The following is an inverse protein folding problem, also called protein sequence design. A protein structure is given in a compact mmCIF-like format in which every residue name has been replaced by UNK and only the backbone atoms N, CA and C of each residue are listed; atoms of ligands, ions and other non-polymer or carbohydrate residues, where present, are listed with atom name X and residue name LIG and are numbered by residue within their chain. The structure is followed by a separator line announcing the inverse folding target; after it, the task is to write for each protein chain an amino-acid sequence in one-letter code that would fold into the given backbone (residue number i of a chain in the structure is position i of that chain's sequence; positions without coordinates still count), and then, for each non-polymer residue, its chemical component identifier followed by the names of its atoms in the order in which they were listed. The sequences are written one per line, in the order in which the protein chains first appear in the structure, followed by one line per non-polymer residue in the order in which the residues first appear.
data_IF_637910169264
#
_entry.id   IF_637910169264
#
_cell.length_a   1.000
_cell.length_b   1.000
_cell.length_c   1.000
_cell.angle_alpha   90.00
_cell.angle_beta   90.00
_cell.angle_gamma   90.00
#
_symmetry.space_group_name_H-M   'P 1'
#
loop_
_entity.id
_entity.type
_entity.pdbx_description
1 polymer ?
#
# COMPACT_ATOMS: atom_id res chain seq x y z
N UNK A 1 -18.82 9.58 12.38
CA UNK A 1 -18.15 9.90 11.95
C UNK A 1 -16.78 8.91 12.49
N UNK A 2 -15.81 8.48 11.64
CA UNK A 2 -14.92 7.65 12.56
C UNK A 2 -13.64 8.05 12.72
N UNK A 3 -12.71 8.08 13.32
CA UNK A 3 -11.70 8.42 13.54
C UNK A 3 -10.66 7.47 13.27
N UNK A 4 -9.30 7.76 12.04
CA UNK A 4 -8.31 6.61 11.82
C UNK A 4 -6.89 7.49 12.79
N UNK A 5 -6.71 6.53 13.23
CA UNK A 5 -5.18 6.26 14.23
C UNK A 5 -3.96 5.82 13.85
N UNK A 6 -2.84 6.77 14.34
CA UNK A 6 -1.66 6.06 14.09
C UNK A 6 -1.42 4.50 14.93
N UNK A 7 -0.83 3.62 14.13
CA UNK A 7 -0.98 1.92 14.57
C UNK A 7 0.19 2.08 16.30
N UNK A 8 0.72 2.53 16.42
CA UNK A 8 1.36 2.74 17.53
C UNK A 8 0.77 3.54 19.05
N UNK A 9 -0.08 4.58 18.43
CA UNK A 9 -1.01 4.88 19.06
C UNK A 9 -2.26 3.81 19.90
N UNK A 10 -2.82 2.65 19.32
CA UNK A 10 -3.61 1.53 19.47
C UNK A 10 -3.31 0.69 20.69
N UNK A 11 -4.31 0.94 21.88
CA UNK A 11 -3.56 -0.30 22.75
C UNK A 11 -3.73 -1.71 21.97
N UNK A 12 -2.87 -2.39 22.82
CA UNK A 12 -2.85 -3.97 22.11
C UNK A 12 -3.78 -4.53 22.06
N UNK A 13 -4.79 -4.59 22.67
CA UNK A 13 -5.76 -5.23 22.24
C UNK A 13 -6.58 -4.60 20.78
N UNK A 14 -6.81 -3.42 20.86
CA UNK A 14 -7.28 -2.69 19.48
C UNK A 14 -6.27 -3.27 18.04
N UNK A 15 -5.12 -3.47 18.30
CA UNK A 15 -4.14 -3.64 17.48
C UNK A 15 -4.36 -5.20 16.75
N UNK A 16 -4.67 -6.17 18.23
CA UNK A 16 -4.95 -7.71 17.91
C UNK A 16 -6.07 -7.26 17.25
N UNK A 17 -7.20 -6.83 17.52
CA UNK A 17 -8.63 -6.68 16.72
C UNK A 17 -8.20 -6.35 15.18
N UNK A 18 -7.41 -5.56 15.12
CA UNK A 18 -7.10 -5.28 13.53
C UNK A 18 -6.61 -6.31 12.66
N UNK A 19 -5.35 -7.13 13.59
CA UNK A 19 -4.86 -8.35 12.73
C UNK A 19 -5.26 -9.25 12.34
N UNK A 20 -6.38 -9.43 13.95
CA UNK A 20 -7.60 -10.48 13.40
C UNK A 20 -8.65 -10.49 12.40
N UNK A 21 -8.52 -9.45 12.41
CA UNK A 21 -9.48 -8.86 11.11
C UNK A 21 -9.02 -9.24 9.74
N UNK A 22 -7.54 -8.91 9.58
CA UNK A 22 -7.20 -9.47 8.84
C UNK A 22 -6.74 -10.73 8.33
N UNK A 23 -6.44 -11.39 9.46
CA UNK A 23 -6.41 -13.08 9.25
C UNK A 23 -7.24 -13.10 9.02
N UNK A 24 -8.93 -13.10 9.10
CA UNK A 24 -10.56 -13.55 8.82
C UNK A 24 -10.48 -13.20 7.29
N UNK A 25 -9.86 -12.16 6.97
CA UNK A 25 -10.34 -12.09 5.15
C UNK A 25 -9.16 -13.47 4.35
N UNK A 26 -8.25 -13.87 5.17
CA UNK A 26 -7.44 -14.61 4.91
C UNK A 26 -8.31 -15.92 4.62
N UNK A 27 -8.74 -16.24 5.72
CA UNK A 27 -9.74 -17.40 5.57
C UNK A 27 -10.84 -17.81 5.43
N UNK A 28 -11.38 -16.62 4.53
CA UNK A 28 -13.34 -16.57 3.88
C UNK A 28 -12.74 -16.79 2.32
N UNK A 29 -13.10 -18.29 2.05
CA UNK A 29 -13.30 -18.15 0.79
C UNK A 29 -13.50 -16.95 -0.60
N UNK A 30 -12.46 -16.40 -1.32
CA UNK A 30 -12.67 -15.33 -2.24
C UNK A 30 -13.70 -15.53 -2.84
N UNK A 31 -14.32 -14.20 -3.44
CA UNK A 31 -15.31 -14.11 -4.31
C UNK A 31 -15.29 -13.69 -5.98
N UNK A 32 -14.07 -14.15 -6.50
CA UNK A 32 -13.21 -13.38 -7.42
C UNK A 32 -13.95 -15.06 -8.70
N UNK A 33 -14.45 -14.78 -9.41
CA UNK A 33 -14.43 -15.84 -10.56
C UNK A 33 -12.94 -16.81 -10.46
N UNK A 34 -12.85 -18.28 -10.61
CA UNK A 34 -11.85 -18.70 -10.69
C UNK A 34 -11.63 -19.02 -11.99
N UNK A 35 -11.68 -18.73 -13.38
CA UNK A 35 -11.57 -18.41 -14.70
C UNK A 35 -10.83 -17.34 -14.33
N UNK A 36 -11.03 -16.22 -14.16
CA UNK A 36 -10.51 -14.51 -14.04
C UNK A 36 -9.21 -14.77 -13.10
N UNK A 37 -9.00 -15.32 -11.77
CA UNK A 37 -8.14 -15.14 -10.93
C UNK A 37 -8.06 -16.68 -10.62
N UNK A 38 -7.38 -17.68 -11.39
CA UNK A 38 -7.21 -18.74 -10.54
C UNK A 38 -6.49 -19.17 -9.34
N UNK A 39 -5.91 -18.22 -9.04
CA UNK A 39 -5.20 -18.30 -7.69
C UNK A 39 -5.90 -17.54 -6.51
N UNK A 40 -6.96 -17.20 -7.04
CA UNK A 40 -7.62 -16.70 -5.47
C UNK A 40 -7.38 -17.52 -5.09
N UNK A 41 -7.56 -17.81 -3.43
CA UNK A 41 -7.86 -18.83 -2.44
C UNK A 41 -9.10 -17.88 -1.16
N UNK A 42 -8.79 -16.76 -1.36
CA UNK A 42 -8.94 -16.40 0.29
C UNK A 42 -10.38 -14.55 -0.22
N UNK A 43 -10.68 -14.22 0.63
CA UNK A 43 -11.17 -12.48 0.27
C UNK A 43 -9.68 -11.53 0.34
N UNK A 44 -8.87 -11.88 0.82
CA UNK A 44 -7.93 -11.26 0.87
C UNK A 44 -7.07 -11.19 -0.55
N UNK A 45 -7.27 -12.48 -1.06
CA UNK A 45 -6.34 -12.57 -2.51
C UNK A 45 -7.76 -12.01 -3.33
N UNK A 46 -8.78 -11.83 -3.17
CA UNK A 46 -9.75 -10.56 -4.01
C UNK A 46 -8.66 -9.19 -4.26
N UNK A 47 -8.45 -9.14 -2.82
CA UNK A 47 -8.35 -7.67 -2.79
C UNK A 47 -6.54 -7.26 -3.77
N UNK A 48 -5.64 -8.62 -3.78
CA UNK A 48 -4.77 -8.60 -4.19
C UNK A 48 -4.48 -8.98 -5.76
N UNK A 49 -5.58 -9.93 -6.44
CA UNK A 49 -5.82 -10.05 -8.09
C UNK A 49 -6.90 -8.46 -8.72
N UNK A 50 -7.66 -7.80 -7.57
CA UNK A 50 -8.04 -6.99 -8.33
C UNK A 50 -6.77 -5.44 -8.41
N UNK A 51 -6.28 -5.51 -7.31
CA UNK A 51 -4.87 -4.35 -7.49
C UNK A 51 -4.00 -5.27 -8.65
N UNK A 52 -4.07 -6.03 -8.63
CA UNK A 52 -2.97 -6.84 -10.45
C UNK A 52 -3.20 -6.16 -11.10
N UNK A 53 -5.02 -6.70 -11.53
CA UNK A 53 -5.84 -6.36 -12.63
C UNK A 53 -5.69 -4.84 -13.33
N UNK A 54 -5.72 -3.77 -12.17
CA UNK A 54 -5.78 -2.46 -12.28
C UNK A 54 -4.70 -1.68 -12.56
N UNK A 55 -3.44 -2.27 -11.14
CA UNK A 55 -2.55 -1.54 -11.36
C UNK A 55 -2.46 -0.43 -12.23
N UNK A 56 -2.14 -0.79 -13.69
CA UNK A 56 -1.59 0.10 -14.94
C UNK A 56 -2.91 1.52 -14.99
N UNK A 57 -4.15 1.37 -14.24
CA UNK A 57 -5.00 2.12 -13.98
C UNK A 57 -5.80 2.89 -13.27
N UNK A 58 -5.30 2.37 -11.54
CA UNK A 58 -5.42 2.49 -10.38
C UNK A 58 -4.50 3.04 -9.42
N UNK A 59 -4.95 3.73 -8.02
CA UNK A 59 -4.47 3.82 -6.75
C UNK A 59 -5.64 3.75 -5.64
N UNK A 60 -7.00 2.93 -5.60
CA UNK A 60 -7.53 3.28 -4.70
C UNK A 60 -7.91 1.76 -3.87
N UNK A 61 -8.63 1.94 -2.52
CA UNK A 61 -8.82 0.69 -1.98
C UNK A 61 -10.02 1.36 -0.87
N UNK A 62 -11.00 -0.02 -0.59
CA UNK A 62 -12.52 -0.28 -0.47
C UNK A 62 -12.23 -0.93 0.54
N UNK A 63 -10.79 -1.31 1.20
CA UNK A 63 -10.46 -2.14 2.35
C UNK A 63 -10.93 -2.32 3.59
N UNK A 64 -11.58 -1.03 4.69
CA UNK A 64 -12.19 -0.99 5.67
C UNK A 64 -13.63 -1.58 5.68
N UNK A 65 -13.92 -1.41 4.58
CA UNK A 65 -15.59 -1.78 4.87
C UNK A 65 -15.69 -3.20 4.70
N UNK A 66 -14.51 -3.72 3.76
CA UNK A 66 -14.88 -5.61 4.29
C UNK A 66 -14.52 -5.70 5.51
N UNK A 67 -13.61 -5.17 6.39
CA UNK A 67 -13.49 -5.49 7.89
C UNK A 67 -14.39 -5.76 8.54
N UNK A 68 -15.30 -4.43 7.94
CA UNK A 68 -16.22 -4.28 9.10
C UNK A 68 -17.38 -4.71 8.82
N UNK A 69 -17.84 -5.81 7.48
CA UNK A 69 -19.42 -5.90 7.10
C UNK A 69 -18.89 -7.45 7.00
N UNK A 70 -17.76 -8.17 6.55
CA UNK A 70 -17.61 -9.00 6.30
C UNK A 70 -17.28 -10.06 8.12
N UNK A 71 -16.24 -9.49 8.63
CA UNK A 71 -15.68 -10.16 9.99
C UNK A 71 -16.35 -9.50 10.78
N UNK A 72 -16.87 -8.18 10.99
CA UNK A 72 -17.56 -7.66 11.80
C UNK A 72 -16.69 -6.91 13.08
N UNK A 73 -16.11 -5.84 12.26
CA UNK A 73 -14.40 -5.60 12.51
C UNK A 73 -15.36 -3.80 13.08
N UNK A 74 -15.28 -3.75 15.09
CA UNK A 74 -15.65 -1.92 15.14
C UNK A 74 -14.61 -1.70 15.48
N UNK A 75 -13.47 -1.97 15.01
CA UNK A 75 -12.24 -0.83 15.69
C UNK A 75 -11.94 0.26 14.90
N UNK A 76 -10.60 0.60 15.02
CA UNK A 76 -10.33 1.84 13.96
C UNK A 76 -9.31 1.36 13.18
N UNK A 77 -9.72 2.06 12.09
CA UNK A 77 -8.63 2.59 10.52
C UNK A 77 -7.80 2.56 11.09
N UNK A 78 -6.67 1.90 11.77
CA UNK A 78 -4.88 2.82 11.68
C UNK A 78 -4.18 2.77 10.33
N UNK A 79 -3.01 3.74 10.81
CA UNK A 79 -2.34 3.91 9.65
C UNK A 79 -0.62 4.18 10.23
N UNK A 80 0.42 3.53 9.48
CA UNK A 80 1.83 3.94 9.53
C UNK A 80 2.45 4.98 9.04
N UNK A 81 2.35 5.78 10.37
CA UNK A 81 3.15 7.07 10.17
C UNK A 81 4.94 6.80 9.80
N UNK A 82 5.34 6.60 9.02
CA UNK A 82 6.40 6.76 8.40
C UNK A 82 7.65 7.67 8.77
N UNK A 83 7.56 8.60 9.03
CA UNK A 83 8.07 9.55 10.12
C UNK A 83 8.79 9.23 11.33
N UNK A 84 7.65 8.33 12.36
CA UNK A 84 7.93 7.79 13.45
C UNK A 84 8.91 6.32 13.07
N UNK A 85 10.10 6.62 14.05
CA UNK A 85 11.15 5.05 13.64
C UNK A 85 11.88 5.06 12.01
N UNK A 86 11.95 6.17 11.39
CA UNK A 86 12.59 6.33 10.54
C UNK A 86 14.02 6.10 10.03
N UNK A 87 14.30 5.94 10.76
CA UNK A 87 16.13 5.70 10.92
C UNK A 87 16.04 3.85 11.61
N UNK A 88 15.10 3.32 12.01
CA UNK A 88 14.74 2.29 13.00
C UNK A 88 13.20 1.83 13.14
N UNK A 89 13.15 1.53 11.65
CA UNK A 89 11.83 0.92 11.05
C UNK A 89 11.79 -0.40 11.77
N UNK A 90 12.44 -0.95 12.16
CA UNK A 90 12.16 -2.65 12.54
C UNK A 90 12.34 -2.57 14.34
N UNK A 91 12.15 -1.34 14.88
CA UNK A 91 12.00 -0.91 16.11
C UNK A 91 10.50 -0.03 16.11
N UNK A 92 9.77 0.31 15.16
CA UNK A 92 8.50 0.91 15.27
C UNK A 92 7.52 -0.29 15.47
N UNK A 93 6.60 0.08 16.09
CA UNK A 93 5.29 -1.16 16.42
C UNK A 93 4.64 -1.73 15.86
N UNK A 94 4.65 -1.28 13.97
CA UNK A 94 4.38 -1.71 13.02
C UNK A 94 5.21 -3.07 12.71
N UNK A 95 6.42 -2.85 12.81
CA UNK A 95 7.61 -4.25 12.26
C UNK A 95 8.61 -4.98 13.82
N UNK A 96 7.82 -4.65 14.58
CA UNK A 96 8.68 -5.31 16.18
C UNK A 96 8.67 -6.42 15.95
N UNK A 97 8.22 -7.32 15.38
CA UNK A 97 7.64 -9.09 15.42
C UNK A 97 7.26 -9.36 16.30
N UNK A 98 6.15 -8.27 16.85
CA UNK A 98 5.28 -8.72 18.33
C UNK A 98 3.96 -9.32 17.58
N UNK A 99 3.19 -9.70 18.48
CA UNK A 99 1.50 -10.20 18.91
C UNK A 99 1.24 -8.84 18.16
N UNK A 100 2.08 -7.67 18.22
CA UNK A 100 0.74 -6.62 17.80
C UNK A 100 0.99 -5.66 17.34
N UNK A 101 2.27 -6.40 15.99
CA UNK A 101 2.61 -5.63 14.83
C UNK A 101 1.63 -6.15 13.73
N UNK A 102 2.45 -6.10 12.29
CA UNK A 102 2.61 -6.36 11.37
C UNK A 102 3.12 -7.75 10.92
N UNK A 103 3.66 -8.11 11.95
CA UNK A 103 4.94 -9.11 11.71
C UNK A 103 5.69 -8.42 11.66
N UNK A 104 7.23 -9.70 11.83
CA UNK A 104 8.62 -8.88 11.61
C UNK A 104 9.00 -8.67 10.54
N UNK A 105 10.37 -8.38 10.17
CA UNK A 105 11.49 -8.42 9.13
C UNK A 105 11.54 -10.09 8.86
N UNK A 106 12.28 -10.64 7.30
CA UNK A 106 12.15 -11.90 7.62
C UNK A 106 13.15 -12.52 7.93
N UNK A 107 13.74 -13.54 7.65
CA UNK A 107 14.80 -14.31 7.90
C UNK A 107 16.21 -13.64 7.43
N UNK A 108 17.14 -13.19 7.81
CA UNK A 108 18.47 -12.59 7.65
C UNK A 108 19.17 -13.18 6.40
N UNK A 109 19.10 -12.61 5.56
CA UNK A 109 20.46 -13.10 4.07
C UNK A 109 21.38 -12.39 3.99
N UNK A 110 22.10 -12.81 4.48
CA UNK A 110 23.64 -12.51 3.76
C UNK A 110 24.02 -11.95 2.50
N UNK A 111 25.06 -11.03 1.80
CA UNK A 111 25.23 -10.74 0.79
C UNK A 111 24.44 -10.44 -0.63
N UNK A 112 23.19 -10.65 -0.34
CA UNK A 112 22.15 -10.65 -1.42
C UNK A 112 22.31 -9.15 -2.15
N UNK A 113 22.79 -8.19 -1.66
CA UNK A 113 23.01 -7.20 -2.86
C UNK A 113 22.08 -6.02 -2.80
N UNK A 114 22.01 -5.19 -3.51
CA UNK A 114 21.18 -3.89 -3.17
C UNK A 114 19.92 -4.11 -4.41
N UNK A 115 19.05 -3.44 -3.95
CA UNK A 115 17.64 -3.92 -5.20
C UNK A 115 17.90 -2.69 -5.93
N UNK A 116 17.68 -2.97 -7.28
CA UNK A 116 17.79 -1.98 -8.55
C UNK A 116 16.14 -1.99 -9.40
N UNK A 117 15.91 -0.75 -8.84
CA UNK A 117 14.30 -0.48 -9.71
C UNK A 117 14.54 0.13 -11.38
N UNK A 118 13.94 -0.61 -11.92
CA UNK A 118 14.36 -0.52 -13.43
C UNK A 118 13.29 0.21 -13.53
N UNK A 119 13.09 1.52 -15.01
CA UNK A 119 11.80 1.80 -15.49
C UNK A 119 12.69 2.25 -16.88
N UNK A 120 11.74 1.90 -17.82
CA UNK A 120 13.01 2.15 -19.14
C UNK A 120 12.44 3.69 -19.49
N UNK A 121 14.32 3.81 -20.10
CA UNK A 121 14.36 5.65 -20.75
C UNK A 121 14.80 6.20 -19.23
N UNK A 122 14.88 5.99 -17.86
CA UNK A 122 15.64 6.05 -16.90
C UNK A 122 16.46 5.23 -16.14
N UNK A 123 17.71 6.46 -15.91
CA UNK A 123 18.36 5.79 -14.92
C UNK A 123 18.29 4.82 -13.87
N UNK A 124 19.05 3.38 -13.41
CA UNK A 124 18.08 2.90 -12.51
C UNK A 124 18.48 3.68 -10.93
N UNK A 125 17.13 3.19 -10.19
CA UNK A 125 17.81 3.50 -8.89
C UNK A 125 17.79 2.12 -7.96
N UNK A 126 19.08 2.73 -7.67
CA UNK A 126 19.65 1.58 -6.42
C UNK A 126 19.36 1.80 -4.71
N UNK A 127 18.92 0.89 -4.20
CA UNK A 127 18.48 1.01 -3.07
C UNK A 127 18.97 -0.01 -2.01
N UNK A 128 19.87 0.27 -0.78
CA UNK A 128 20.52 -0.39 -0.19
C UNK A 128 19.40 -1.61 0.17
N UNK A 129 20.17 -2.66 0.45
CA UNK A 129 19.81 -4.29 0.80
C UNK A 129 19.21 -4.06 2.69
N UNK A 130 18.17 -4.25 2.98
CA UNK A 130 17.94 -4.82 4.09
C UNK A 130 18.49 -5.59 5.31
N UNK A 131 17.69 -5.59 6.17
CA UNK A 131 18.00 -6.48 7.38
C UNK A 131 17.50 -8.27 7.25
N UNK A 132 16.42 -8.31 6.48
CA UNK A 132 15.74 -9.58 6.07
C UNK A 132 16.31 -10.22 4.98
N UNK A 133 15.06 -10.81 3.95
CA UNK A 133 15.52 -11.15 2.58
C UNK A 133 14.48 -12.71 2.50
N UNK A 134 14.46 -13.43 3.79
CA UNK A 134 14.02 -14.71 4.38
C UNK A 134 12.27 -14.56 4.90
N UNK A 135 11.80 -15.63 4.41
CA UNK A 135 10.26 -15.16 4.62
C UNK A 135 10.45 -14.84 6.35
N UNK A 136 9.11 -14.09 6.76
CA UNK A 136 8.81 -13.69 8.40
C UNK A 136 9.04 -14.95 9.25
N UNK A 137 9.10 -15.22 10.50
CA UNK A 137 9.30 -16.39 11.66
C UNK A 137 8.69 -15.69 12.24
N UNK A 138 7.67 -14.34 12.53
CA UNK A 138 7.09 -14.60 13.93
C UNK A 138 6.04 -12.97 13.56
N UNK A 139 4.58 -13.01 15.13
CA UNK A 139 4.25 -12.44 14.84
C UNK A 139 2.82 -12.67 14.39
N UNK A 140 1.69 -12.30 13.69
CA UNK A 140 0.17 -12.71 13.22
C UNK A 140 0.23 -13.45 12.22
N UNK A 141 1.27 -12.82 11.24
CA UNK A 141 1.41 -13.23 9.88
C UNK A 141 2.23 -14.10 9.78
N UNK A 142 2.72 -14.88 10.72
CA UNK A 142 4.58 -15.47 10.43
C UNK A 142 3.85 -16.68 9.47
N UNK A 143 2.46 -17.30 9.42
CA UNK A 143 2.03 -18.67 8.84
C UNK A 143 1.08 -18.03 7.66
N UNK A 144 0.96 -16.92 7.26
CA UNK A 144 0.32 -16.58 6.12
C UNK A 144 1.22 -16.40 4.58
N UNK A 145 0.00 -17.38 3.77
CA UNK A 145 0.60 -17.60 2.63
C UNK A 145 0.36 -16.46 1.97
N UNK A 146 1.36 -16.13 0.80
CA UNK A 146 0.90 -15.42 -0.41
C UNK A 146 0.67 -16.37 -1.80
N UNK A 147 -0.61 -16.18 -2.16
CA UNK A 147 -0.92 -17.31 -3.26
C UNK A 147 -0.89 -16.64 -4.64
N UNK A 148 -0.96 -15.09 -5.16
CA UNK A 148 -0.97 -14.61 -6.27
C UNK A 148 0.15 -13.74 -6.22
N UNK A 149 1.01 -13.62 -7.42
CA UNK A 149 2.18 -12.88 -7.79
C UNK A 149 3.44 -14.12 -8.01
N UNK A 150 4.25 -13.94 -8.35
CA UNK A 150 5.22 -12.02 -8.81
C UNK A 150 4.24 -11.78 -10.49
N UNK A 151 4.66 -10.70 -10.67
CA UNK A 151 3.83 -9.71 -11.37
C UNK A 151 5.65 -9.27 -12.41
N UNK A 152 6.09 -8.23 -11.38
CA UNK A 152 7.01 -7.61 -11.61
C UNK A 152 7.94 -7.39 -10.11
N UNK A 153 8.34 -8.71 -9.52
CA UNK A 153 9.10 -8.28 -8.78
C UNK A 153 10.85 -8.08 -8.61
N UNK A 154 11.11 -7.31 -8.80
CA UNK A 154 12.99 -6.86 -8.39
C UNK A 154 13.43 -7.80 -7.28
N UNK A 155 14.43 -8.11 -7.51
CA UNK A 155 15.44 -9.08 -7.04
C UNK A 155 16.41 -8.51 -6.49
N UNK A 156 17.34 -8.50 -4.94
CA UNK A 156 18.24 -7.86 -4.40
C UNK A 156 19.72 -8.87 -5.02
N UNK A 157 20.56 -7.98 -5.85
CA UNK A 157 21.41 -8.59 -7.04
C UNK A 157 21.29 -7.80 -7.82
N UNK A 158 19.69 -7.73 -8.33
CA UNK A 158 19.61 -7.29 -9.69
C UNK A 158 18.71 -8.18 -10.63
N UNK A 159 17.80 -8.11 -11.65
CA UNK A 159 17.22 -8.70 -12.23
C UNK A 159 15.53 -8.57 -11.50
N UNK A 160 14.89 -8.82 -12.28
CA UNK A 160 13.42 -9.29 -11.63
C UNK A 160 12.46 -10.57 -12.16
N UNK A 161 11.77 -11.68 -11.20
CA UNK A 161 10.72 -12.80 -11.06
C UNK A 161 9.40 -11.86 -12.39
N UNK A 162 9.78 -12.54 -12.95
CA UNK A 162 7.82 -12.07 -14.21
C UNK A 162 7.32 -12.89 -14.30
N UNK A 163 5.99 -12.82 -14.23
CA UNK A 163 4.39 -13.97 -14.33
C UNK A 163 3.23 -12.72 -14.45
N UNK A 164 2.34 -13.83 -15.24
CA UNK A 164 1.02 -13.66 -15.04
C UNK A 164 0.68 -13.09 -13.49
N UNK A 165 1.06 -13.27 -12.62
CA UNK A 165 0.35 -12.91 -10.73
C UNK A 165 -0.91 -13.79 -10.66
N UNK A 166 -1.94 -14.35 -11.56
CA UNK A 166 -2.71 -14.47 -11.07
C UNK A 166 -2.90 -16.04 -11.00
N UNK A 167 -1.84 -16.80 -11.30
CA UNK A 167 -1.69 -18.33 -11.16
C UNK A 167 -1.59 -18.76 -9.64
N UNK A 168 -1.93 -19.82 -9.00
CA UNK A 168 -1.76 -20.15 -7.12
C UNK A 168 -0.87 -20.99 -7.31
N UNK A 169 0.22 -19.90 -6.68
CA UNK A 169 1.62 -19.99 -6.04
C UNK A 169 1.80 -19.48 -4.83
N UNK A 170 1.52 -20.32 -3.55
CA UNK A 170 1.73 -20.29 -2.36
C UNK A 170 2.91 -20.15 -1.84
N UNK A 171 3.43 -19.32 -1.21
CA UNK A 171 4.39 -18.98 -0.30
C UNK A 171 4.45 -18.27 0.68
N UNK A 172 5.59 -18.68 1.79
CA UNK A 172 5.48 -17.36 2.69
C UNK A 172 6.05 -16.04 2.47
N UNK A 173 5.23 -14.71 3.22
CA UNK A 173 5.38 -13.52 3.33
C UNK A 173 6.95 -12.95 3.37
N UNK A 174 7.83 -12.66 3.07
CA UNK A 174 8.75 -12.34 2.88
C UNK A 174 9.08 -10.74 2.84
N UNK A 175 10.13 -10.42 3.74
CA UNK A 175 10.36 -9.49 3.66
C UNK A 175 11.84 -8.77 4.12
N UNK A 176 12.47 -7.86 3.22
CA UNK A 176 13.96 -7.27 3.61
C UNK A 176 13.84 -5.92 4.67
N UNK A 177 13.27 -5.62 5.85
CA UNK A 177 13.09 -4.27 6.24
C UNK A 177 14.33 -3.75 6.66
N UNK A 178 14.99 -2.96 6.24
CA UNK A 178 15.97 -1.75 6.70
C UNK A 178 15.18 -0.05 7.55
N UNK A 179 16.31 0.66 7.61
CA UNK A 179 15.80 1.87 8.01
C UNK A 179 16.47 3.40 6.86
N UNK A 180 17.52 2.91 5.96
CA UNK A 180 18.15 3.33 5.17
C UNK A 180 17.16 3.79 3.99
N UNK A 181 16.11 3.08 3.32
CA UNK A 181 15.06 3.45 2.49
C UNK A 181 14.02 4.58 3.21
N UNK A 182 13.23 4.33 4.16
CA UNK A 182 12.69 4.87 4.98
C UNK A 182 13.26 6.22 5.42
N UNK A 183 14.48 6.25 6.23
CA UNK A 183 15.36 7.63 6.24
C UNK A 183 15.01 8.77 5.04
N UNK A 184 15.74 7.86 4.13
CA UNK A 184 15.61 8.43 2.76
C UNK A 184 14.99 9.06 2.18
N UNK A 185 13.51 8.37 2.21
CA UNK A 185 12.47 8.73 1.11
C UNK A 185 11.11 9.18 1.97
N UNK A 186 11.00 8.72 3.09
CA UNK A 186 9.63 8.86 3.97
C UNK A 186 9.90 9.73 5.27
N UNK A 187 10.91 10.19 5.76
CA UNK A 187 10.84 10.75 7.09
C UNK A 187 10.15 11.84 7.67
N UNK A 188 10.53 12.62 8.41
CA UNK A 188 9.55 13.58 8.34
C UNK A 188 9.75 15.23 7.76
N UNK A 189 10.67 15.10 7.13
CA UNK A 189 11.73 16.23 6.07
C UNK A 189 10.64 16.07 5.03
N UNK A 190 10.68 15.02 4.02
CA UNK A 190 9.87 13.90 2.88
C UNK A 190 8.64 14.27 3.09
N UNK A 191 8.00 13.90 4.43
CA UNK A 191 6.54 14.26 4.27
C UNK A 191 6.27 15.48 4.66
N UNK A 192 7.18 16.52 5.28
CA UNK A 192 6.78 18.42 5.21
C UNK A 192 6.68 18.56 4.27
N UNK A 193 7.78 18.61 3.12
CA UNK A 193 8.19 19.33 1.71
C UNK A 193 7.24 18.81 0.67
N UNK A 194 6.88 16.90 0.79
CA UNK A 194 5.62 16.96 0.25
C UNK A 194 4.44 17.95 0.62
N UNK A 195 4.19 18.14 1.80
CA UNK A 195 2.66 18.86 2.06
C UNK A 195 2.77 20.17 1.24
N UNK A 196 4.33 20.94 1.91
CA UNK A 196 4.40 22.50 2.01
C UNK A 196 5.21 23.22 0.56
N UNK A 197 5.25 21.92 -0.75
CA UNK A 197 6.62 22.47 -1.53
C UNK A 197 5.18 22.07 -3.10
N UNK A 198 3.95 21.50 -2.51
CA UNK A 198 3.66 20.99 -4.14
C UNK A 198 2.53 21.93 -4.04
N UNK A 199 1.60 23.05 -4.31
CA UNK A 199 0.63 23.60 -4.45
C UNK A 199 -0.45 23.07 -5.04
N UNK A 200 0.05 22.33 -5.97
CA UNK A 200 -1.34 21.58 -6.94
C UNK A 200 -1.30 20.22 -7.31
N UNK A 201 -2.01 19.45 -7.27
CA UNK A 201 -2.31 18.22 -7.57
C UNK A 201 -1.46 17.74 -8.20
N UNK A 202 -0.95 18.22 -9.11
CA UNK A 202 -0.26 16.93 -10.70
C UNK A 202 1.19 17.15 -9.88
N UNK A 203 1.52 18.17 -9.03
CA UNK A 203 3.22 18.13 -8.55
C UNK A 203 2.96 17.40 -7.57
N UNK A 204 2.29 17.42 -6.54
CA UNK A 204 1.80 16.67 -5.24
C UNK A 204 1.70 14.88 -4.97
N UNK A 205 0.94 14.71 -6.17
CA UNK A 205 0.86 12.96 -6.39
C UNK A 205 1.98 12.87 -7.46
N UNK A 206 3.02 13.33 -7.93
CA UNK A 206 3.92 13.55 -8.74
C UNK A 206 5.53 12.75 -7.74
N UNK A 207 5.44 13.96 -6.92
CA UNK A 207 6.25 13.75 -5.79
C UNK A 207 6.35 12.72 -4.76
N UNK A 208 4.78 12.73 -4.24
CA UNK A 208 4.54 11.72 -3.75
C UNK A 208 4.93 10.22 -4.31
N UNK A 209 4.98 9.83 -5.65
CA UNK A 209 5.05 8.67 -6.20
C UNK A 209 7.00 8.73 -6.68
N UNK A 210 7.32 9.36 -6.73
CA UNK A 210 8.81 9.94 -7.18
C UNK A 210 8.51 10.71 -8.51
N UNK A 211 9.60 11.62 -8.47
CA UNK A 211 9.67 11.91 -10.24
C UNK A 211 10.54 11.21 -10.95
N UNK A 212 9.82 10.71 -12.29
CA UNK A 212 10.84 10.11 -13.24
C UNK A 212 11.75 10.65 -13.42
N UNK A 213 12.69 10.11 -13.57
CA UNK A 213 14.30 10.59 -13.40
C UNK A 213 15.31 11.50 -12.53
N UNK A 214 14.22 11.48 -11.46
CA UNK A 214 15.16 12.51 -10.37
C UNK A 214 16.11 11.65 -9.70
N UNK A 215 15.72 10.20 -9.43
CA UNK A 215 16.62 9.56 -8.63
C UNK A 215 15.50 9.20 -7.14
N UNK A 216 14.31 9.75 -7.41
CA UNK A 216 13.60 9.78 -5.96
C UNK A 216 12.78 9.37 -5.91
N UNK A 217 11.86 8.19 -4.86
CA UNK A 217 10.82 7.21 -5.56
C UNK A 217 9.59 7.78 -4.52
N UNK A 218 9.72 9.02 -3.72
CA UNK A 218 8.95 9.54 -3.18
C UNK A 218 8.26 8.70 -1.91
N UNK A 219 7.81 9.56 -1.01
CA UNK A 219 6.95 8.88 -0.06
C UNK A 219 6.39 7.34 0.02
N UNK A 220 5.86 7.15 -0.81
CA UNK A 220 5.34 6.11 -1.45
C UNK A 220 5.72 4.73 -2.01
N UNK A 221 6.87 4.96 -2.80
CA UNK A 221 8.07 3.99 -3.82
C UNK A 221 8.75 3.72 -2.01
N UNK A 222 8.99 5.13 -1.48
CA UNK A 222 9.86 4.93 -0.17
C UNK A 222 9.45 4.17 1.01
N UNK A 223 8.46 3.64 1.11
CA UNK A 223 7.25 3.46 1.72
C UNK A 223 7.62 1.23 1.68
N UNK A 224 7.05 1.59 0.33
CA UNK A 224 6.70 -0.12 0.18
C UNK A 224 8.50 -0.35 -0.65
N UNK A 225 9.47 0.06 -0.78
CA UNK A 225 10.79 -0.50 -0.73
C UNK A 225 11.50 -0.68 0.37
N UNK A 226 10.76 0.14 1.51
CA UNK A 226 11.19 -0.18 2.92
C UNK A 226 11.08 -1.46 3.30
N UNK A 227 9.36 -1.84 3.00
CA UNK A 227 9.26 -3.18 3.00
C UNK A 227 10.01 -4.25 2.56
N UNK A 228 9.85 -4.08 0.92
CA UNK A 228 10.46 -5.11 0.03
C UNK A 228 10.03 -6.47 0.06
N UNK A 229 10.78 -7.18 -0.33
CA UNK A 229 10.40 -8.99 -0.53
C UNK A 229 9.61 -8.93 -1.06
N UNK A 230 8.92 -10.14 -1.01
CA UNK A 230 7.74 -10.49 -1.40
C UNK A 230 6.71 -10.81 -0.95
N UNK A 231 5.54 -9.69 -0.85
CA UNK A 231 5.11 -9.14 -1.93
C UNK A 231 5.78 -7.71 -1.89
N UNK A 232 6.18 -7.29 -0.89
CA UNK A 232 6.26 -5.77 -0.81
C UNK A 232 7.10 -4.70 -1.90
N UNK A 233 7.68 -5.42 -2.76
CA UNK A 233 9.10 -5.01 -3.69
C UNK A 233 8.11 -5.13 -4.65
N UNK A 234 7.13 -5.99 -4.99
CA UNK A 234 6.64 -6.11 -6.35
C UNK A 234 5.31 -5.16 -6.47
N UNK A 235 4.98 -4.11 -7.34
CA UNK A 235 3.96 -2.82 -7.46
C UNK A 235 2.59 -3.58 -7.85
N UNK A 236 2.82 -4.64 -8.53
CA UNK A 236 1.29 -5.30 -8.59
C UNK A 236 0.45 -5.71 -7.41
N UNK A 237 1.70 -6.58 -7.01
CA UNK A 237 1.18 -7.60 -5.62
C UNK A 237 0.86 -7.17 -4.57
N UNK A 238 1.87 -5.75 -3.93
CA UNK A 238 2.09 -5.28 -2.71
C UNK A 238 0.69 -5.29 -1.95
N UNK A 239 -0.51 -5.19 -2.28
CA UNK A 239 -1.34 -5.76 -1.09
C UNK A 239 -1.51 -6.80 -0.84
N UNK A 240 -0.77 -7.94 -1.35
CA UNK A 240 -0.14 -9.22 -0.57
C UNK A 240 0.18 -8.45 0.54
N UNK A 241 1.15 -7.85 1.01
CA UNK A 241 1.93 -7.68 2.30
C UNK A 241 0.27 -6.93 3.49
N UNK A 242 0.12 -7.41 4.56
CA UNK A 242 -0.66 -6.80 5.01
C UNK A 242 -0.34 -5.11 5.87
N UNK A 243 0.79 -4.66 5.92
CA UNK A 243 1.22 -3.31 5.99
C UNK A 243 1.09 -2.47 5.03
N UNK A 244 0.63 -3.18 3.61
CA UNK A 244 0.16 -2.39 2.38
C UNK A 244 -1.18 -1.27 2.76
N UNK A 245 -2.02 -2.14 3.54
CA UNK A 245 -3.55 -0.97 3.94
C UNK A 245 -2.89 0.08 5.06
N UNK A 246 -2.05 0.05 5.90
CA UNK A 246 -1.81 1.20 7.06
C UNK A 246 -0.47 2.13 6.17
N UNK A 247 0.26 1.25 5.44
CA UNK A 247 0.96 2.66 4.56
C UNK A 247 0.12 3.50 3.32
N UNK A 248 -0.86 2.67 2.97
CA UNK A 248 -1.99 3.66 2.37
C UNK A 248 -2.59 4.10 2.93
N UNK A 249 -3.21 3.84 4.43
CA UNK A 249 -3.63 4.68 5.43
C UNK A 249 -2.59 5.86 5.83
N UNK A 250 -1.34 6.10 5.72
CA UNK A 250 -0.54 7.31 5.95
C UNK A 250 -0.71 8.26 4.44
N UNK A 251 -0.69 7.52 3.19
CA UNK A 251 -0.97 7.80 1.73
C UNK A 251 -2.60 8.87 2.17
N UNK A 252 -3.69 8.28 2.38
CA UNK A 252 -4.43 8.95 2.61
C UNK A 252 -4.46 10.11 3.28
N UNK A 253 -4.25 10.06 5.03
CA UNK A 253 -3.76 10.84 5.36
C UNK A 253 -3.01 11.97 5.05
N UNK A 254 -1.89 11.74 4.16
CA UNK A 254 -0.89 12.57 3.79
C UNK A 254 -1.72 13.51 2.67
N UNK A 255 -2.84 12.86 1.61
CA UNK A 255 -3.65 13.81 1.16
C UNK A 255 -4.47 14.41 1.52
N UNK A 256 -5.42 13.81 2.22
CA UNK A 256 -6.23 14.62 3.42
C UNK A 256 -5.83 16.10 4.27
N UNK A 257 -4.11 15.96 4.71
CA UNK A 257 -3.52 16.93 5.21
C UNK A 257 -3.64 17.96 4.08
N UNK A 258 -2.92 17.74 2.86
CA UNK A 258 -2.96 18.64 1.62
C UNK A 258 -4.24 19.17 1.11
N UNK A 259 -4.97 18.70 1.21
CA UNK A 259 -6.14 19.23 0.75
C UNK A 259 -7.07 20.12 1.94
N UNK A 260 -6.84 19.99 2.68
CA UNK A 260 -7.08 20.79 3.93
C UNK A 260 -6.14 21.91 4.17
N UNK A 261 -5.28 22.14 3.76
CA UNK A 261 -4.94 23.64 3.18
C UNK A 261 -5.32 24.44 2.61
N UNK A 262 -5.53 24.18 1.22
CA UNK A 262 -6.97 24.86 1.02
C UNK A 262 -7.78 24.25 0.24
N UNK A 263 -9.05 23.88 0.64
CA UNK A 263 -10.16 23.21 0.36
C UNK A 263 -10.72 23.33 -0.73
N UNK A 264 -10.94 24.76 -1.20
CA UNK A 264 -11.07 25.83 -2.27
C UNK A 264 -11.06 25.40 -3.41
N UNK A 265 -9.48 25.26 -3.62
CA UNK A 265 -8.56 24.74 -4.92
C UNK A 265 -8.20 23.33 -5.10
N UNK A 266 -8.42 22.90 -3.89
CA UNK A 266 -7.56 21.29 -4.09
C UNK A 266 -8.70 20.34 -3.66
N UNK A 267 -9.70 19.96 -2.94
CA UNK A 267 -10.51 19.46 -2.95
C UNK A 267 -10.88 18.37 -3.94
N UNK A 268 -11.47 19.13 -5.24
CA UNK A 268 -12.22 18.37 -6.30
C UNK A 268 -10.49 18.56 -7.38
N UNK A 269 -9.37 18.83 -6.94
CA UNK A 269 -8.37 18.78 -8.11
C UNK A 269 -8.16 17.54 -8.43
N UNK A 270 -8.17 17.16 -9.89
CA UNK A 270 -7.92 16.06 -10.69
C UNK A 270 -6.84 16.22 -11.79
N UNK A 271 -5.56 15.89 -11.80
CA UNK A 271 -4.73 16.13 -13.41
C UNK A 271 -4.93 14.43 -14.02
N UNK A 272 -4.16 14.55 -14.36
CA UNK A 272 -3.67 13.26 -15.39
C UNK A 272 -4.33 12.64 -15.54
N UNK A 273 -4.43 11.22 -16.38
CA UNK A 273 -5.72 10.45 -17.44
C UNK A 273 -5.50 8.65 -16.63
N UNK A 274 -6.55 8.07 -17.36
CA UNK A 274 -6.35 6.80 -16.88
C UNK A 274 -5.80 5.66 -17.24
N UNK A 275 -4.35 5.68 -17.74
CA UNK A 275 -3.37 4.88 -17.94
C UNK A 275 -2.15 5.84 -17.03
N UNK A 276 -1.30 4.65 -16.78
CA UNK A 276 -0.18 4.54 -16.30
C UNK A 276 0.71 5.31 -17.10
N UNK A 277 1.16 6.44 -16.98
CA UNK A 277 2.18 7.49 -17.72
C UNK A 277 1.27 8.24 -18.87
N UNK A 278 0.53 7.70 -18.69
CA UNK A 278 -0.28 8.02 -20.03
C UNK A 278 -0.18 7.08 -21.63
N UNK A 279 0.38 5.86 -20.88
CA UNK A 279 0.71 5.20 -22.11
C UNK A 279 -0.31 3.73 -21.94
N UNK A 280 -1.05 3.45 -23.21
CA UNK A 280 -1.14 4.48 -24.33
C UNK A 280 -1.80 5.46 -24.10
N UNK A 281 -1.82 6.23 -24.77
CA UNK A 281 -2.86 7.64 -24.24
C UNK A 281 -4.36 7.06 -24.05
N UNK A 282 -5.16 7.80 -23.17
CA UNK A 282 -6.39 7.88 -22.63
C UNK A 282 -7.07 9.29 -22.05
N UNK A 283 -7.78 9.46 -22.46
CA UNK A 283 -9.19 10.25 -21.36
C UNK A 283 -8.32 10.60 -20.26
N UNK A 284 -8.40 12.24 -20.17
CA UNK A 284 -8.25 12.95 -18.63
C UNK A 284 -9.16 12.47 -18.15
N UNK A 285 -8.68 12.02 -16.44
CA UNK A 285 -9.64 12.08 -15.23
C UNK A 285 -10.52 13.17 -15.15
N UNK A 286 -11.99 12.73 -15.24
CA UNK A 286 -12.73 13.97 -13.95
C UNK A 286 -13.48 13.30 -12.71
N UNK A 287 -14.49 14.52 -12.63
CA UNK A 287 -15.05 13.62 -11.64
C UNK A 287 -15.88 13.02 -11.67
N UNK A 288 -16.57 13.13 -12.93
CA UNK A 288 -17.61 12.04 -13.60
C UNK A 288 -16.74 10.42 -13.61
N UNK A 289 -15.54 10.31 -13.94
CA UNK A 289 -14.92 8.93 -14.25
C UNK A 289 -15.28 8.30 -13.23
N UNK A 290 -15.84 6.57 -13.46
CA UNK A 290 -16.32 6.05 -13.19
C UNK A 290 -14.96 5.30 -12.55
N UNK A 291 -15.14 4.52 -11.06
CA UNK A 291 -14.31 3.28 -10.46
C UNK A 291 -14.50 2.51 -9.75
N UNK A 292 -14.11 0.94 -10.36
CA UNK A 292 -14.71 0.17 -9.01
C UNK A 292 -13.63 -0.77 -8.69
N UNK A 293 -13.74 -1.49 -7.54
CA UNK A 293 -12.75 -2.69 -6.32
C UNK A 293 -13.01 -3.99 -7.44
N UNK A 294 -13.50 -3.90 -8.38
CA UNK A 294 -13.71 -5.44 -9.25
C UNK A 294 -14.69 -6.35 -7.42
N UNK A 295 -14.08 -7.60 -7.55
CA UNK A 295 -14.48 -8.18 -6.83
C UNK A 295 -14.39 -7.85 -5.31
N UNK A 296 -12.99 -7.04 -5.09
CA UNK A 296 -12.98 -6.93 -3.64
C UNK A 296 -13.53 -6.42 -2.67
N UNK A 297 -14.44 -5.34 -3.78
CA UNK A 297 -15.86 -4.57 -3.67
C UNK A 297 -17.24 -5.75 -3.06
N UNK A 298 -16.73 -6.75 -3.35
CA UNK A 298 -17.87 -7.61 -3.38
C UNK A 298 -19.23 -6.60 -3.95
N UNK A 299 -19.93 -7.68 -3.73
CA UNK A 299 -21.27 -7.65 -4.88
C UNK A 299 -22.47 -5.92 -4.50
N UNK A 300 -21.72 -5.55 -3.30
CA UNK A 300 -22.29 -4.39 -3.02
C UNK A 300 -21.88 -2.86 -3.61
N UNK A 301 -20.39 -3.21 -3.78
CA UNK A 301 -19.73 -1.98 -4.03
C UNK A 301 -20.03 -1.80 -5.40
N UNK A 302 -20.41 -1.21 -6.52
CA UNK A 302 -20.42 -0.76 -7.67
C UNK A 302 -19.87 0.25 -8.11
N UNK A 303 -19.42 0.38 -9.65
CA UNK A 303 -18.77 1.58 -9.87
C UNK A 303 -19.12 2.55 -9.17
N UNK A 304 -18.11 3.44 -9.00
CA UNK A 304 -18.50 5.21 -7.83
C UNK A 304 -17.41 6.24 -8.83
N UNK A 305 -18.35 7.51 -8.61
CA UNK A 305 -17.43 8.73 -9.66
C UNK A 305 -16.61 9.11 -8.97
N UNK A 306 -15.32 9.59 -9.24
CA UNK A 306 -14.49 10.55 -8.34
C UNK A 306 -14.78 11.58 -7.90
N UNK A 307 -15.57 12.02 -8.24
CA UNK A 307 -16.54 13.35 -6.89
C UNK A 307 -17.13 12.96 -5.78
N UNK A 308 -17.50 11.21 -6.15
CA UNK A 308 -17.77 10.79 -4.63
C UNK A 308 -16.80 9.82 -3.71
N UNK A 309 -15.31 10.94 -4.37
CA UNK A 309 -14.47 10.28 -3.51
C UNK A 309 -13.26 10.99 -2.88
N UNK A 310 -13.41 12.39 -3.21
CA UNK A 310 -12.57 13.14 -3.23
C UNK A 310 -12.80 14.22 -1.91
N UNK A 311 -13.62 13.58 -0.80
CA UNK A 311 -13.94 13.82 0.64
C UNK A 311 -13.73 12.90 1.29
N UNK A 312 -13.13 13.02 2.36
CA UNK A 312 -13.60 11.83 3.31
C UNK A 312 -14.65 11.71 4.35
N UNK A 313 -15.23 12.89 4.33
CA UNK A 313 -17.24 13.02 5.04
C UNK A 313 -18.09 13.95 4.24
N UNK A 314 -18.06 13.22 2.73
CA UNK A 314 -19.11 13.43 2.07
C UNK A 314 -19.21 12.02 1.36
N UNK A 315 -20.22 11.52 0.44
CA UNK A 315 -20.35 10.11 -0.31
C UNK A 315 -20.43 9.09 0.64
N UNK A 316 -19.66 8.26 0.14
CA UNK A 316 -19.35 7.44 1.00
C UNK A 316 -18.73 7.21 2.31
N UNK A 317 -17.95 8.35 2.56
CA UNK A 317 -16.85 8.45 3.71
C UNK A 317 -17.67 9.24 4.48
N UNK A 318 -17.12 8.65 5.71
CA UNK A 318 -17.47 10.10 7.10
C UNK A 318 -16.29 9.39 8.27
N UNK A 319 -14.85 9.86 7.32
CA UNK A 319 -13.93 9.83 8.73
C UNK A 319 -12.65 11.24 8.63
N UNK A 320 -12.09 10.98 9.62
CA UNK A 320 -10.92 12.14 9.42
C UNK A 320 -9.66 11.37 9.86
N UNK A 321 -8.57 11.97 10.64
CA UNK A 321 -7.63 11.58 11.37
C UNK A 321 -7.23 12.06 12.08
N UNK A 322 -6.81 11.77 13.30
CA UNK A 322 -6.03 12.02 14.69
C UNK A 322 -4.97 12.75 13.84
N UNK A 323 -5.22 14.34 14.77
CA UNK A 323 -4.37 15.11 14.36
C UNK A 323 -3.06 15.45 15.49
N UNK A 324 -3.10 14.95 16.39
CA UNK A 324 -2.14 14.78 17.65
C UNK A 324 -1.28 13.63 17.77
#
# INVERSE_FOLDING_TARGET
MSVRREWGTLSRRERIAYTDAVLCLQFKSALNPADQIPGARSRFDDFVGTHINQTLTIHYTVYEQSLRNEYGYKGVHPHWDWTLFSDNTEGGPVFDGSSTGMSGNGEFVADKGDLFLVLPGFDDVNLPAGNGGGCITSGPFANMSVNLGPVFLPINGGGSITGSGLDYKSRCLVRDIGSAINNKYSNATAVADLLTQNSDIYWFQTVMQGVLGSGSIGVHGGSHYNIAGNPGADTFISPGDPAFYLHHGMIDRTWCLWQNQDPANRLNAIPGTGTFMNGPPSANTTLDTLIDAGFAGNTRYGPIAMKDLMSTVAGPSCYTYHLL
#
